data_IF_906857856553
#
_entry.id   IF_906857856553
#
_cell.length_a   1.000
_cell.length_b   1.000
_cell.length_c   1.000
_cell.angle_alpha   90.00
_cell.angle_beta   90.00
_cell.angle_gamma   90.00
#
_symmetry.space_group_name_H-M   'P 1'
#
loop_
_entity.id
_entity.type
_entity.pdbx_description
1 polymer ?
#
# COMPACT_ATOMS: atom_id res chain seq x y z
N UNK A 1 -27.29 -48.99 -38.54
CA UNK A 1 -26.92 -50.11 -39.15
C UNK A 1 -26.02 -50.71 -38.48
N UNK A 2 -26.46 -52.05 -37.84
CA UNK A 2 -25.75 -53.19 -38.40
C UNK A 2 -24.78 -53.09 -38.83
N UNK A 3 -23.24 -53.90 -38.80
CA UNK A 3 -23.28 -55.23 -38.44
C UNK A 3 -22.17 -55.60 -37.59
N UNK A 4 -22.63 -56.67 -36.60
CA UNK A 4 -21.89 -57.32 -35.80
C UNK A 4 -20.97 -58.58 -36.31
N UNK A 5 -20.14 -58.82 -36.37
CA UNK A 5 -19.50 -60.43 -36.93
C UNK A 5 -17.75 -59.85 -37.28
N UNK A 6 -17.04 -60.58 -36.77
CA UNK A 6 -16.61 -62.41 -36.16
C UNK A 6 -14.96 -62.05 -35.72
N UNK A 7 -14.46 -63.09 -35.12
CA UNK A 7 -14.15 -64.35 -35.20
C UNK A 7 -13.20 -64.98 -33.49
N UNK A 8 -14.32 -65.94 -33.52
CA UNK A 8 -13.59 -66.93 -32.21
C UNK A 8 -12.68 -67.94 -32.92
N UNK A 9 -11.35 -67.99 -32.52
CA UNK A 9 -10.86 -69.32 -32.46
C UNK A 9 -10.29 -69.82 -31.11
N UNK A 10 -10.66 -70.79 -30.83
CA UNK A 10 -10.20 -71.67 -29.87
C UNK A 10 -8.70 -72.29 -30.07
N UNK A 11 -8.06 -71.90 -29.41
CA UNK A 11 -6.51 -72.46 -29.59
C UNK A 11 -6.29 -73.43 -28.28
N UNK A 12 -5.79 -74.35 -28.34
CA UNK A 12 -5.45 -75.15 -27.46
C UNK A 12 -4.65 -75.21 -26.10
N UNK A 13 -4.96 -74.94 -24.70
CA UNK A 13 -4.36 -74.82 -23.67
C UNK A 13 -3.94 -76.29 -23.21
N UNK A 14 -3.07 -76.50 -23.61
CA UNK A 14 -1.90 -78.15 -22.86
C UNK A 14 -1.03 -77.96 -22.06
N UNK A 15 -0.66 -78.04 -20.99
CA UNK A 15 0.64 -78.72 -20.05
C UNK A 15 1.70 -77.66 -20.01
N UNK A 16 1.91 -76.77 -19.44
CA UNK A 16 3.23 -76.39 -18.72
C UNK A 16 2.62 -76.32 -17.09
N UNK A 17 2.50 -77.65 -16.73
CA UNK A 17 1.79 -77.68 -15.34
C UNK A 17 2.84 -78.82 -14.28
N UNK A 18 4.19 -78.81 -14.68
CA UNK A 18 5.05 -80.06 -13.39
C UNK A 18 6.38 -79.00 -13.63
N UNK A 19 6.62 -78.02 -12.88
CA UNK A 19 7.95 -77.84 -12.56
C UNK A 19 7.95 -76.96 -11.38
N UNK A 20 6.92 -76.31 -11.05
CA UNK A 20 7.04 -75.65 -9.59
C UNK A 20 6.50 -76.24 -8.50
N UNK A 21 6.49 -77.12 -7.95
CA UNK A 21 6.07 -77.95 -6.52
C UNK A 21 7.14 -77.74 -5.52
N UNK A 22 8.34 -77.62 -5.44
CA UNK A 22 9.35 -77.78 -4.66
C UNK A 22 10.47 -76.32 -4.34
N UNK A 23 10.25 -75.32 -5.38
CA UNK A 23 10.73 -74.16 -4.55
C UNK A 23 10.49 -72.88 -4.66
N UNK A 24 8.53 -73.05 -4.37
CA UNK A 24 7.86 -72.09 -4.43
C UNK A 24 8.11 -71.28 -2.71
N UNK A 25 8.38 -71.98 -1.70
CA UNK A 25 8.64 -71.37 -0.60
C UNK A 25 10.12 -70.77 -0.69
N UNK A 26 11.10 -71.09 -1.16
CA UNK A 26 12.10 -69.95 -1.48
C UNK A 26 12.31 -69.18 -2.48
N UNK A 27 11.79 -69.11 -3.36
CA UNK A 27 11.17 -67.92 -4.72
C UNK A 27 10.57 -67.00 -3.50
N UNK A 28 9.34 -67.93 -2.75
CA UNK A 28 8.55 -66.93 -1.86
C UNK A 28 9.38 -65.93 -0.85
N UNK A 29 9.91 -66.32 -0.10
CA UNK A 29 11.14 -65.84 0.68
C UNK A 29 11.79 -65.21 0.15
N UNK A 30 13.00 -65.27 -0.61
CA UNK A 30 13.84 -64.38 -1.32
C UNK A 30 13.13 -62.56 -2.02
N UNK A 31 11.60 -63.01 -2.56
CA UNK A 31 10.75 -62.05 -2.92
C UNK A 31 10.07 -61.05 -2.03
N UNK A 32 9.84 -62.01 -0.65
CA UNK A 32 10.10 -60.83 0.77
C UNK A 32 10.81 -60.76 0.98
N UNK A 33 11.82 -60.76 1.49
CA UNK A 33 13.53 -60.07 1.22
C UNK A 33 13.49 -58.52 0.25
N UNK A 34 13.49 -59.12 -0.67
CA UNK A 34 13.65 -58.16 -1.96
C UNK A 34 12.70 -56.84 -1.60
N UNK A 35 11.13 -56.95 -0.97
CA UNK A 35 10.57 -56.22 -0.79
C UNK A 35 10.84 -55.40 0.30
N UNK A 36 10.88 -56.18 2.17
CA UNK A 36 11.33 -55.38 2.66
C UNK A 36 12.57 -54.82 2.33
N UNK A 37 13.68 -55.13 2.11
CA UNK A 37 14.72 -54.57 1.55
C UNK A 37 14.33 -52.53 0.90
N UNK A 38 13.30 -52.97 -0.26
CA UNK A 38 13.10 -51.55 -1.22
C UNK A 38 12.00 -50.86 0.13
N UNK A 39 11.03 -51.56 1.04
CA UNK A 39 10.73 -50.49 1.87
C UNK A 39 11.18 -49.80 2.90
N UNK A 40 12.68 -50.35 3.31
CA UNK A 40 13.18 -50.08 4.53
C UNK A 40 14.55 -48.69 3.76
N UNK A 41 14.66 -48.96 2.55
CA UNK A 41 15.44 -47.71 1.46
C UNK A 41 14.06 -46.46 1.94
N UNK A 42 13.15 -46.88 0.98
CA UNK A 42 12.17 -46.09 1.50
C UNK A 42 11.71 -45.49 2.39
N UNK A 43 11.80 -45.93 3.52
CA UNK A 43 11.29 -45.43 4.81
C UNK A 43 12.53 -44.62 5.76
N UNK A 44 13.82 -45.49 5.28
CA UNK A 44 15.31 -44.57 5.44
C UNK A 44 15.35 -43.12 4.80
N UNK A 45 15.22 -43.24 3.43
CA UNK A 45 15.16 -41.86 2.57
C UNK A 45 14.14 -40.47 3.38
N UNK A 46 12.69 -41.44 3.55
CA UNK A 46 12.13 -40.61 4.13
C UNK A 46 12.80 -39.87 5.79
N UNK A 47 12.79 -40.65 6.65
CA UNK A 47 13.75 -40.28 8.08
C UNK A 47 14.58 -39.32 7.47
N UNK A 48 15.49 -39.19 6.94
CA UNK A 48 16.14 -38.59 6.70
C UNK A 48 15.82 -37.33 5.89
N UNK A 49 14.89 -37.27 4.54
CA UNK A 49 13.72 -35.94 4.44
C UNK A 49 13.33 -35.44 6.23
N UNK A 50 12.77 -35.97 7.00
CA UNK A 50 12.25 -35.65 7.79
C UNK A 50 13.21 -34.68 8.85
N UNK A 51 14.27 -35.15 8.92
CA UNK A 51 15.43 -35.04 10.05
C UNK A 51 16.39 -33.39 9.15
N UNK A 52 16.03 -33.57 8.12
CA UNK A 52 16.65 -32.21 7.06
C UNK A 52 15.66 -31.15 7.17
N UNK A 53 14.52 -31.28 7.33
CA UNK A 53 13.44 -30.54 7.11
C UNK A 53 13.10 -29.88 8.44
N UNK A 54 13.55 -30.44 9.50
CA UNK A 54 12.31 -29.95 11.11
C UNK A 54 13.56 -29.00 11.73
N UNK A 55 14.91 -29.05 11.49
CA UNK A 55 16.02 -28.22 12.18
C UNK A 55 16.20 -27.18 11.25
N UNK A 56 16.31 -26.78 9.99
CA UNK A 56 16.26 -25.66 8.68
C UNK A 56 15.58 -24.49 8.63
N UNK A 57 14.45 -25.00 8.30
CA UNK A 57 13.36 -24.02 8.08
C UNK A 57 12.81 -23.00 9.17
N UNK A 58 12.51 -23.96 10.46
CA UNK A 58 12.36 -22.67 11.73
C UNK A 58 13.17 -22.01 12.23
N UNK A 59 14.52 -21.97 11.77
CA UNK A 59 15.05 -20.80 12.20
C UNK A 59 15.19 -19.99 10.99
N UNK A 60 15.05 -20.20 9.84
CA UNK A 60 15.39 -19.07 8.85
C UNK A 60 13.87 -18.42 8.60
N UNK A 61 12.81 -19.05 8.81
CA UNK A 61 11.31 -18.43 9.09
C UNK A 61 11.45 -17.13 10.18
N UNK A 62 11.83 -17.89 11.44
CA UNK A 62 11.87 -16.80 12.46
C UNK A 62 12.60 -16.02 12.47
N UNK A 63 14.07 -15.68 11.70
CA UNK A 63 15.14 -15.32 11.42
C UNK A 63 14.91 -13.66 10.18
N UNK A 64 13.58 -14.21 9.18
CA UNK A 64 13.26 -13.55 8.13
C UNK A 64 11.92 -12.73 8.65
N UNK A 65 10.89 -13.50 9.79
CA UNK A 65 10.11 -12.72 10.31
C UNK A 65 10.41 -11.12 11.24
N UNK A 66 11.67 -11.64 12.13
CA UNK A 66 12.51 -10.85 12.92
C UNK A 66 12.98 -9.71 12.22
N UNK A 67 13.69 -10.11 10.79
CA UNK A 67 14.00 -8.98 10.28
C UNK A 67 13.09 -7.85 9.62
N UNK A 68 12.00 -8.73 8.91
CA UNK A 68 10.72 -7.75 8.50
C UNK A 68 9.86 -7.20 9.73
N UNK A 69 10.05 -7.38 10.42
CA UNK A 69 9.98 -6.61 11.91
C UNK A 69 10.60 -5.48 12.28
N UNK A 70 11.26 -5.58 12.01
CA UNK A 70 13.00 -4.89 12.59
C UNK A 70 12.71 -3.62 11.39
N UNK A 71 13.10 -3.64 10.37
CA UNK A 71 12.68 -3.07 8.63
C UNK A 71 11.50 -2.15 8.95
N UNK A 72 10.22 -2.88 9.39
CA UNK A 72 9.13 -2.38 9.57
C UNK A 72 8.48 -1.31 10.71
N UNK A 73 9.27 -1.01 11.91
CA UNK A 73 9.78 -0.02 12.84
C UNK A 73 10.23 0.62 12.42
N UNK A 74 11.43 0.64 11.33
CA UNK A 74 12.23 1.65 10.90
C UNK A 74 10.91 2.88 9.83
N UNK A 75 10.07 1.81 9.35
CA UNK A 75 9.43 2.69 8.06
C UNK A 75 8.13 3.35 8.84
N UNK A 76 7.44 2.47 9.50
CA UNK A 76 6.05 2.88 10.03
C UNK A 76 6.87 3.30 12.28
N UNK A 77 6.38 4.65 11.93
CA UNK A 77 6.36 5.04 13.53
C UNK A 77 5.24 5.12 14.12
N UNK A 78 5.02 4.96 15.52
CA UNK A 78 3.71 5.07 15.83
C UNK A 78 3.25 6.55 15.89
N UNK A 79 3.86 7.34 15.92
CA UNK A 79 3.12 8.69 15.52
C UNK A 79 4.40 9.68 15.21
N UNK A 80 3.95 10.68 14.27
CA UNK A 80 4.05 12.09 13.98
C UNK A 80 3.96 12.96 15.07
N UNK A 81 4.07 13.72 15.32
CA UNK A 81 3.93 15.77 15.70
C UNK A 81 4.32 16.73 14.82
N UNK A 82 3.94 17.04 14.00
CA UNK A 82 4.33 18.07 13.24
C UNK A 82 3.59 19.71 14.07
N UNK A 83 4.57 20.18 14.23
CA UNK A 83 4.41 22.10 14.98
C UNK A 83 3.64 22.60 13.63
N UNK A 84 2.83 22.16 12.93
CA UNK A 84 1.92 22.94 11.69
C UNK A 84 0.39 23.58 12.59
N UNK A 85 0.95 24.54 12.43
CA UNK A 85 -0.70 25.32 13.19
C UNK A 85 -1.90 25.66 12.27
N UNK A 86 -2.56 24.60 12.67
CA UNK A 86 -3.98 24.50 12.02
C UNK A 86 -5.24 25.18 12.67
N UNK A 87 -5.05 25.87 13.54
CA UNK A 87 -5.99 26.87 14.35
C UNK A 87 -7.48 26.70 13.74
N UNK A 88 -8.01 27.53 13.12
CA UNK A 88 -9.69 27.63 13.09
C UNK A 88 -9.76 27.13 11.27
N UNK A 89 -8.55 26.54 10.67
CA UNK A 89 -8.95 25.85 9.50
C UNK A 89 -10.70 24.66 9.05
N UNK A 90 -10.08 24.05 9.69
CA UNK A 90 -11.13 22.66 10.49
C UNK A 90 -12.90 23.94 10.19
N UNK A 91 -12.72 24.31 10.94
CA UNK A 91 -14.40 25.25 11.68
C UNK A 91 -14.15 25.76 10.35
N UNK A 92 -13.32 26.61 9.32
CA UNK A 92 -13.82 27.58 8.13
C UNK A 92 -14.25 26.75 7.22
N UNK A 93 -13.82 25.39 7.34
CA UNK A 93 -14.15 24.35 6.07
C UNK A 93 -15.59 23.87 6.20
N UNK A 94 -15.95 23.83 7.54
CA UNK A 94 -17.22 23.54 8.03
C UNK A 94 -18.33 24.71 7.90
N UNK A 95 -18.16 25.52 8.14
CA UNK A 95 -18.70 26.78 8.14
C UNK A 95 -19.11 27.25 6.84
N UNK A 96 -18.14 27.21 5.75
CA UNK A 96 -18.17 27.15 4.16
C UNK A 96 -18.63 25.94 3.60
N UNK A 97 -19.04 24.87 4.12
CA UNK A 97 -19.43 23.81 3.26
C UNK A 97 -18.70 22.99 2.43
N UNK A 98 -17.44 23.21 2.59
CA UNK A 98 -16.47 22.17 2.29
C UNK A 98 -15.98 21.23 2.67
N UNK A 99 -16.55 20.90 4.13
CA UNK A 99 -16.73 19.67 5.00
C UNK A 99 -17.97 19.62 5.62
N UNK A 100 -18.48 18.74 5.53
CA UNK A 100 -19.81 18.14 6.02
C UNK A 100 -19.49 17.51 7.00
N UNK A 101 -19.57 17.80 8.42
CA UNK A 101 -18.69 16.99 9.35
C UNK A 101 -19.34 15.13 9.45
N UNK A 102 -20.91 15.30 9.25
CA UNK A 102 -21.13 13.94 8.99
C UNK A 102 -21.19 12.74 8.15
N UNK A 103 -21.09 13.55 6.83
CA UNK A 103 -19.88 12.63 5.87
C UNK A 103 -18.84 12.16 5.81
N UNK A 104 -17.89 13.34 6.71
CA UNK A 104 -16.99 12.83 7.31
C UNK A 104 -16.51 11.93 8.06
N UNK A 105 -17.62 11.81 9.31
CA UNK A 105 -17.15 10.73 10.11
C UNK A 105 -17.96 9.63 9.46
N UNK A 106 -19.10 9.48 8.51
CA UNK A 106 -19.44 8.13 7.76
C UNK A 106 -18.29 7.28 7.33
N UNK A 107 -17.53 8.21 6.16
CA UNK A 107 -16.03 7.94 5.59
C UNK A 107 -15.23 7.49 6.37
N UNK A 108 -14.18 7.90 7.56
CA UNK A 108 -13.48 7.78 7.99
C UNK A 108 -13.80 6.80 9.34
N UNK A 109 -15.38 6.87 9.99
CA UNK A 109 -15.56 5.49 10.73
C UNK A 109 -16.60 5.01 10.75
N UNK A 110 -17.46 4.74 9.74
CA UNK A 110 -18.52 4.30 9.69
C UNK A 110 -19.95 4.67 10.34
N UNK A 111 -19.55 6.04 11.42
CA UNK A 111 -20.71 6.44 12.22
C UNK A 111 -21.11 7.88 12.10
N UNK A 112 -22.15 8.25 12.39
CA UNK A 112 -22.70 9.35 12.20
C UNK A 112 -22.70 10.99 12.76
N UNK A 113 -20.68 10.62 13.50
CA UNK A 113 -20.01 11.50 14.45
C UNK A 113 -19.40 11.37 14.45
N UNK A 114 -18.43 12.30 14.21
CA UNK A 114 -17.18 12.05 14.47
C UNK A 114 -16.27 12.18 16.17
N UNK A 115 -15.46 10.99 16.29
CA UNK A 115 -14.90 10.42 17.58
C UNK A 115 -14.20 12.31 17.93
N UNK A 116 -14.34 12.25 19.37
CA UNK A 116 -13.77 13.29 20.03
C UNK A 116 -12.19 14.02 19.73
N UNK A 117 -11.30 12.43 19.47
CA UNK A 117 -9.76 12.68 18.86
C UNK A 117 -10.14 13.84 17.65
N UNK A 118 -11.06 13.61 17.09
CA UNK A 118 -10.94 14.18 15.09
C UNK A 118 -11.80 16.01 15.50
N UNK A 119 -12.80 15.67 16.43
CA UNK A 119 -13.07 17.14 16.83
C UNK A 119 -12.46 18.54 16.78
N UNK A 120 -11.25 17.61 17.87
CA UNK A 120 -10.65 19.17 18.14
C UNK A 120 -9.68 19.61 17.07
N UNK A 121 -9.78 19.37 15.72
CA UNK A 121 -9.67 19.77 14.54
C UNK A 121 -10.05 20.83 13.76
N UNK A 122 -11.64 20.89 14.61
CA UNK A 122 -12.89 21.62 14.25
C UNK A 122 -12.85 22.77 15.47
N UNK A 123 -12.39 22.97 16.36
CA UNK A 123 -12.47 23.57 17.46
C UNK A 123 -11.82 24.72 17.25
N UNK A 124 -10.85 25.08 16.72
CA UNK A 124 -10.00 26.25 16.30
C UNK A 124 -8.76 26.81 17.39
N UNK A 125 -8.55 25.43 18.00
CA UNK A 125 -7.35 25.91 18.87
C UNK A 125 -6.13 24.73 18.86
N UNK A 126 -6.03 23.74 17.88
CA UNK A 126 -4.53 22.85 17.46
C UNK A 126 -3.87 23.85 16.46
N UNK A 127 -2.56 23.67 17.23
CA UNK A 127 -1.18 24.50 16.68
C UNK A 127 0.04 23.15 16.21
N UNK A 128 -0.60 22.09 16.22
CA UNK A 128 0.14 20.89 15.40
C UNK A 128 -1.14 19.75 14.92
N UNK A 129 -0.29 19.04 14.41
CA UNK A 129 -0.99 18.14 13.38
C UNK A 129 -0.36 16.61 14.23
N UNK A 130 -0.87 15.65 14.72
CA UNK A 130 -0.65 14.35 15.01
C UNK A 130 -1.35 13.29 14.30
N UNK A 131 -0.09 12.16 13.47
CA UNK A 131 -0.34 12.09 11.99
C UNK A 131 -0.20 10.18 12.98
N UNK A 132 -0.62 9.35 12.26
CA UNK A 132 -0.75 7.77 12.91
C UNK A 132 -1.55 6.88 11.94
N UNK A 133 -0.83 6.03 11.85
CA UNK A 133 -1.63 5.03 11.10
C UNK A 133 -2.88 4.66 10.77
N UNK A 134 -3.67 5.07 12.43
CA UNK A 134 -5.10 4.58 12.53
C UNK A 134 -6.13 6.11 11.70
N UNK A 135 -5.33 7.17 11.90
CA UNK A 135 -5.85 8.65 11.82
C UNK A 135 -5.67 8.85 10.10
N UNK A 136 -4.96 8.43 9.41
CA UNK A 136 -4.32 8.70 8.29
C UNK A 136 -5.14 9.09 6.77
N UNK A 137 -6.65 8.18 7.03
CA UNK A 137 -7.55 8.27 6.54
C UNK A 137 -8.93 9.46 6.89
N UNK A 138 -8.66 10.15 7.98
CA UNK A 138 -9.01 11.17 9.14
C UNK A 138 -8.15 12.42 7.84
N UNK A 139 -7.03 12.32 8.24
CA UNK A 139 -5.59 13.30 7.19
C UNK A 139 -6.37 13.29 5.58
N UNK A 140 -6.04 12.18 4.86
CA UNK A 140 -6.11 12.52 3.72
C UNK A 140 -7.70 13.21 3.38
N UNK A 141 -8.87 12.97 3.66
CA UNK A 141 -10.18 13.26 3.87
C UNK A 141 -10.37 15.13 3.76
N UNK A 142 -9.32 15.26 5.33
CA UNK A 142 -9.11 16.78 5.56
C UNK A 142 -8.52 18.10 4.83
N UNK A 143 -7.62 16.82 4.59
CA UNK A 143 -6.33 18.23 3.66
C UNK A 143 -6.81 17.90 2.34
N UNK A 144 -7.79 16.79 2.18
CA UNK A 144 -8.55 17.07 0.49
C UNK A 144 -9.29 18.32 0.08
N UNK A 145 -10.45 18.52 1.17
CA UNK A 145 -10.62 19.20 1.51
C UNK A 145 -10.19 20.67 1.41
N UNK A 146 -9.60 20.46 2.17
CA UNK A 146 -8.47 21.93 1.75
C UNK A 146 -8.05 22.00 0.42
N UNK A 147 -6.94 21.44 0.17
CA UNK A 147 -6.23 21.91 -1.15
C UNK A 147 -7.23 22.07 -2.03
N UNK A 148 -8.67 21.62 -2.20
CA UNK A 148 -9.45 21.78 -3.37
C UNK A 148 -9.78 22.90 -2.91
N UNK A 149 -10.12 23.28 -1.81
CA UNK A 149 -11.29 24.88 -1.82
C UNK A 149 -10.09 25.60 -1.17
N UNK A 150 -9.07 25.80 -1.15
CA UNK A 150 -8.07 27.07 -1.05
C UNK A 150 -7.63 27.48 -2.57
N UNK A 151 -7.72 28.19 -2.46
CA UNK A 151 -7.20 29.01 -3.74
C UNK A 151 -5.97 29.38 -3.99
N UNK A 152 -5.40 28.56 -4.55
CA UNK A 152 -4.04 28.17 -5.57
C UNK A 152 -4.36 28.72 -7.08
N UNK A 153 -2.54 29.23 -7.50
CA UNK A 153 -2.39 29.41 -8.87
C UNK A 153 -2.12 27.37 -9.50
N UNK A 154 -2.14 26.66 -8.71
CA UNK A 154 -1.96 25.44 -9.11
C UNK A 154 -3.18 25.06 -9.59
N UNK A 155 -3.97 25.30 -9.32
CA UNK A 155 -5.81 24.79 -9.50
C UNK A 155 -6.42 25.03 -10.61
N UNK A 156 -6.05 27.49 -10.31
CA UNK A 156 -6.70 27.92 -11.28
C UNK A 156 -6.11 27.71 -13.26
N UNK A 157 -3.96 27.90 -13.09
CA UNK A 157 -3.62 27.73 -13.99
C UNK A 157 -2.96 26.33 -14.15
N UNK A 158 -2.71 25.52 -13.47
CA UNK A 158 -1.91 24.32 -13.79
C UNK A 158 -2.43 22.64 -14.28
N UNK A 159 -1.81 21.93 -14.39
CA UNK A 159 -2.54 21.24 -15.73
C UNK A 159 -3.55 20.16 -15.24
N UNK A 160 -4.98 20.46 -14.00
CA UNK A 160 -6.21 20.31 -14.34
C UNK A 160 -6.99 21.39 -15.02
N UNK A 161 -6.82 22.59 -15.03
CA UNK A 161 -7.30 23.65 -16.27
C UNK A 161 -6.80 23.52 -17.21
N UNK A 162 -5.94 22.53 -17.94
CA UNK A 162 -5.04 23.04 -19.24
C UNK A 162 -6.23 22.81 -20.32
N UNK A 163 -7.49 21.85 -19.97
CA UNK A 163 -8.13 21.93 -21.37
C UNK A 163 -9.36 22.88 -20.75
N UNK A 164 -9.22 23.44 -19.90
CA UNK A 164 -10.74 24.65 -19.35
C UNK A 164 -11.30 24.25 -18.76
N UNK A 165 -11.36 22.86 -18.04
CA UNK A 165 -12.22 22.00 -17.38
C UNK A 165 -12.08 21.18 -16.53
N UNK A 166 -11.32 21.14 -15.17
CA UNK A 166 -11.16 20.57 -13.67
C UNK A 166 -12.41 19.33 -13.17
N UNK A 167 -13.60 19.32 -13.69
CA UNK A 167 -14.42 18.88 -13.24
C UNK A 167 -14.51 17.23 -12.88
N UNK A 168 -13.41 16.87 -14.82
CA UNK A 168 -13.50 15.30 -14.79
C UNK A 168 -12.77 14.92 -14.11
N UNK A 169 -11.54 14.93 -13.11
CA UNK A 169 -10.69 14.92 -12.52
C UNK A 169 -11.23 14.07 -11.40
N UNK A 170 -10.31 12.98 -10.71
CA UNK A 170 -10.64 12.18 -9.15
C UNK A 170 -10.78 12.79 -8.37
N UNK A 171 -10.14 14.25 -8.10
CA UNK A 171 -10.09 15.01 -6.90
C UNK A 171 -11.46 16.15 -6.86
N UNK A 172 -11.80 16.11 -8.07
CA UNK A 172 -13.13 16.72 -8.20
C UNK A 172 -14.48 16.30 -8.11
N UNK A 173 -14.46 15.26 -9.67
CA UNK A 173 -15.43 14.16 -9.37
C UNK A 173 -15.27 13.46 -8.13
N UNK A 174 -14.50 12.67 -7.60
CA UNK A 174 -14.94 12.04 -6.31
C UNK A 174 -15.08 12.64 -5.11
N UNK A 175 -15.51 14.01 -4.91
CA UNK A 175 -15.45 14.91 -3.70
C UNK A 175 -16.79 15.02 -3.36
N UNK A 176 -17.17 14.02 -2.17
CA UNK A 176 -18.56 13.78 -1.83
C UNK A 176 -18.67 14.27 -0.11
N UNK A 177 -17.79 15.20 -0.10
CA UNK A 177 -17.47 15.31 1.51
C UNK A 177 -18.05 16.53 1.98
N UNK A 178 -18.29 17.30 1.13
CA UNK A 178 -19.09 19.01 1.17
C UNK A 178 -20.82 18.54 1.33
N UNK A 179 -21.07 19.80 1.36
CA UNK A 179 -22.54 20.37 1.36
C UNK A 179 -23.19 20.58 0.46
N UNK A 180 -22.42 20.73 -0.91
CA UNK A 180 -22.75 20.99 -1.74
C UNK A 180 -22.45 19.74 -3.04
N UNK A 181 -23.43 19.12 -3.87
CA UNK A 181 -23.29 17.82 -4.63
C UNK A 181 -21.82 18.23 -5.62
N UNK A 182 -21.69 19.99 -6.37
CA UNK A 182 -20.59 19.70 -7.26
C UNK A 182 -19.52 20.34 -6.40
N UNK A 183 -18.15 19.44 -6.76
CA UNK A 183 -17.25 20.09 -5.92
C UNK A 183 -16.39 21.56 -6.73
N UNK A 184 -16.85 21.74 -8.37
CA UNK A 184 -16.47 23.10 -8.50
C UNK A 184 -17.23 24.13 -8.02
N UNK A 185 -18.10 23.96 -6.61
CA UNK A 185 -18.61 25.15 -6.16
C UNK A 185 -17.40 25.45 -4.82
N UNK A 186 -16.67 24.40 -4.64
CA UNK A 186 -15.69 25.06 -4.02
C UNK A 186 -14.12 24.98 -4.37
N UNK A 187 -13.80 24.10 -5.67
CA UNK A 187 -12.74 24.53 -6.42
C UNK A 187 -12.22 26.08 -6.12
N UNK A 188 -10.84 25.79 -5.90
CA UNK A 188 -9.86 26.84 -5.85
C UNK A 188 -10.61 28.25 -5.42
N UNK A 189 -11.40 28.32 -4.61
CA UNK A 189 -12.40 29.33 -4.04
C UNK A 189 -11.95 30.44 -3.04
N UNK A 190 -11.92 29.09 -2.13
CA UNK A 190 -11.84 30.09 -0.46
C UNK A 190 -10.10 30.65 0.19
N UNK A 191 -9.36 31.28 0.68
CA UNK A 191 -8.55 32.26 0.64
C UNK A 191 -8.20 31.45 1.74
N UNK A 192 -7.96 30.52 2.68
CA UNK A 192 -7.60 29.72 3.64
C UNK A 192 -6.19 30.04 3.93
N UNK A 193 -5.58 30.11 3.09
CA UNK A 193 -3.96 30.17 3.10
C UNK A 193 -3.54 31.37 2.17
N UNK A 194 -2.90 32.43 2.72
CA UNK A 194 -2.07 33.35 1.54
C UNK A 194 -1.05 33.17 1.42
N UNK A 195 -0.30 32.85 -0.06
CA UNK A 195 0.79 33.12 -0.32
C UNK A 195 1.54 34.10 -0.82
N UNK A 196 2.74 34.47 -0.18
CA UNK A 196 3.66 35.15 -1.09
C UNK A 196 3.92 34.51 -2.16
N UNK A 197 4.06 35.56 -3.75
CA UNK A 197 4.81 35.21 -4.93
C UNK A 197 5.66 33.96 -4.84
N UNK A 198 6.78 34.27 -3.86
CA UNK A 198 7.69 33.24 -3.35
C UNK A 198 7.22 31.77 -2.61
N UNK A 199 6.32 31.88 -1.98
CA UNK A 199 6.27 30.87 -1.17
C UNK A 199 5.33 30.04 -2.39
N UNK A 200 4.78 30.97 -3.08
CA UNK A 200 3.79 30.18 -4.89
C UNK A 200 5.01 29.52 -5.37
N UNK A 201 6.00 30.05 -5.97
CA UNK A 201 7.12 29.28 -6.28
C UNK A 201 7.36 27.93 -5.67
N UNK A 202 7.65 28.39 -4.17
CA UNK A 202 8.03 27.05 -3.37
C UNK A 202 7.37 25.83 -3.76
N UNK A 203 5.69 26.26 -3.60
CA UNK A 203 4.49 25.16 -3.56
C UNK A 203 5.11 24.36 -4.86
N UNK A 204 5.06 25.39 -6.17
CA UNK A 204 5.07 24.80 -7.14
C UNK A 204 6.68 23.85 -7.43
N UNK A 205 7.71 24.41 -6.96
CA UNK A 205 8.64 23.50 -6.68
C UNK A 205 8.95 21.84 -6.50
N UNK A 206 8.00 22.13 -4.84
CA UNK A 206 7.33 21.16 -4.29
C UNK A 206 6.69 19.86 -4.46
N UNK A 207 5.69 20.46 -4.88
CA UNK A 207 5.02 19.89 -5.56
C UNK A 207 4.93 19.09 -7.03
N UNK A 208 5.98 20.17 -7.45
CA UNK A 208 6.47 19.43 -8.66
C UNK A 208 6.94 17.92 -8.75
N UNK A 209 8.10 17.65 -7.47
CA UNK A 209 8.77 17.02 -7.13
C UNK A 209 8.02 15.59 -6.54
N UNK A 210 7.06 15.62 -5.59
CA UNK A 210 6.90 14.73 -5.05
C UNK A 210 5.27 14.19 -5.15
N UNK A 211 5.42 12.63 -5.62
CA UNK A 211 4.89 11.79 -5.93
C UNK A 211 3.72 10.64 -4.90
N UNK A 212 2.77 9.50 -6.01
CA UNK A 212 2.15 9.05 -4.72
C UNK A 212 1.78 7.92 -5.77
N UNK A 213 1.87 6.04 -4.73
CA UNK A 213 1.68 5.61 -5.55
C UNK A 213 0.43 4.95 -6.20
N UNK A 214 -0.61 5.79 -5.91
CA UNK A 214 -1.74 5.49 -6.63
C UNK A 214 -2.07 5.88 -8.57
N UNK A 215 -1.21 7.01 -8.62
CA UNK A 215 -1.37 8.03 -10.02
C UNK A 215 0.54 7.96 -10.68
N UNK A 216 0.73 8.50 -11.74
CA UNK A 216 1.46 8.81 -11.93
C UNK A 216 2.05 10.24 -12.16
N UNK A 217 1.14 11.13 -11.84
CA UNK A 217 1.11 12.76 -11.61
C UNK A 217 1.81 12.98 -10.39
N UNK A 218 2.69 13.74 -10.34
CA UNK A 218 3.12 14.98 -9.17
C UNK A 218 1.84 15.47 -8.69
N UNK A 219 2.62 16.44 -7.74
CA UNK A 219 1.28 16.87 -6.47
C UNK A 219 0.93 18.15 -7.60
N UNK A 220 1.56 19.19 -8.41
CA UNK A 220 1.65 20.03 -9.05
C UNK A 220 0.22 19.54 -10.41
N UNK A 221 0.44 18.17 -10.66
CA UNK A 221 -1.15 17.74 -11.05
C UNK A 221 -2.14 17.17 -10.04
N UNK A 222 -3.27 17.66 -9.33
CA UNK A 222 -3.48 16.92 -8.30
C UNK A 222 -4.70 16.39 -8.38
N UNK A 223 -4.26 15.72 -9.28
CA UNK A 223 -5.80 14.79 -10.31
C UNK A 223 -6.53 13.48 -8.96
N UNK A 224 -5.65 13.06 -8.01
CA UNK A 224 -6.46 12.35 -6.82
C UNK A 224 -6.20 13.22 -5.76
N UNK A 225 -7.38 12.31 -4.83
CA UNK A 225 -7.76 12.40 -3.20
C UNK A 225 -6.36 13.28 -2.54
N UNK A 226 -5.36 11.79 -2.97
CA UNK A 226 -3.64 12.06 -2.30
C UNK A 226 -2.92 12.81 -3.09
N UNK A 227 -3.22 12.90 -4.35
CA UNK A 227 -3.24 14.41 -4.84
C UNK A 227 -3.55 15.89 -4.67
N UNK A 228 -4.79 16.20 -4.25
CA UNK A 228 -5.56 17.35 -3.51
C UNK A 228 -5.10 17.29 -2.19
N UNK A 229 -4.55 16.41 -1.44
CA UNK A 229 -4.44 16.05 0.11
C UNK A 229 -3.33 16.62 0.25
N UNK A 230 -1.93 16.25 -0.63
CA UNK A 230 -0.97 16.44 -0.69
C UNK A 230 -0.50 18.14 -0.91
N UNK A 231 -1.47 18.59 -1.75
CA UNK A 231 -1.34 19.96 -2.29
C UNK A 231 -1.22 20.92 -1.11
N UNK A 232 -2.47 20.54 -0.37
CA UNK A 232 -2.83 21.49 0.57
C UNK A 232 -2.07 21.00 2.04
N UNK A 233 -1.36 20.51 2.08
CA UNK A 233 -0.54 20.14 3.19
C UNK A 233 0.99 20.89 2.75
N UNK A 234 1.09 20.98 1.70
CA UNK A 234 2.41 21.52 1.12
C UNK A 234 1.84 23.16 1.25
N UNK A 235 1.04 23.80 0.94
CA UNK A 235 0.85 25.05 0.95
C UNK A 235 0.51 25.59 2.62
N UNK A 236 -0.13 24.84 3.02
CA UNK A 236 -0.20 25.36 4.40
C UNK A 236 1.03 25.04 5.42
N UNK A 237 2.64 24.46 5.38
CA UNK A 237 3.51 24.22 5.38
C UNK A 237 4.19 25.58 5.08
N UNK A 238 4.68 25.61 3.97
CA UNK A 238 5.10 26.80 2.80
C UNK A 238 4.48 28.12 3.84
N UNK A 239 3.13 28.50 3.76
CA UNK A 239 3.14 29.90 4.78
C UNK A 239 3.35 30.09 5.65
N UNK A 240 3.77 28.85 6.44
CA UNK A 240 3.92 28.87 8.17
C UNK A 240 5.61 28.79 7.65
N UNK A 241 6.47 29.22 6.43
CA UNK A 241 7.71 28.94 6.31
C UNK A 241 8.97 27.89 7.10
N UNK A 242 8.07 26.84 6.67
CA UNK A 242 8.95 25.71 7.24
C UNK A 242 10.13 25.48 5.90
N UNK A 243 11.11 25.00 6.27
CA UNK A 243 12.30 24.85 5.22
C UNK A 243 11.71 23.51 4.16
N UNK A 244 12.26 23.32 3.23
CA UNK A 244 12.21 22.19 2.13
C UNK A 244 12.24 21.22 2.48
N UNK A 245 12.95 20.70 3.33
CA UNK A 245 13.63 19.63 4.30
C UNK A 245 12.36 19.43 4.95
N UNK A 246 11.34 20.49 5.85
CA UNK A 246 10.88 19.73 6.92
C UNK A 246 9.57 19.11 5.97
N UNK A 247 9.27 20.34 5.03
CA UNK A 247 8.10 19.94 4.20
C UNK A 247 8.13 18.69 3.57
N UNK A 248 9.33 18.12 3.02
CA UNK A 248 9.78 17.10 1.98
C UNK A 248 9.62 15.34 3.34
N UNK A 249 10.18 16.09 4.65
CA UNK A 249 9.83 14.99 5.89
C UNK A 249 8.13 14.57 6.33
N UNK A 250 7.78 15.92 6.37
CA UNK A 250 6.02 15.67 6.60
C UNK A 250 5.29 14.97 5.36
N UNK A 251 5.36 14.87 4.29
CA UNK A 251 5.15 14.55 2.93
C UNK A 251 4.96 12.91 2.65
N UNK A 252 6.60 12.87 3.56
CA UNK A 252 7.17 11.62 3.36
C UNK A 252 6.38 10.82 4.38
N UNK A 253 6.29 11.38 5.56
CA UNK A 253 5.37 10.70 6.50
C UNK A 253 3.99 10.45 6.37
N UNK A 254 3.31 11.53 5.75
CA UNK A 254 1.83 11.48 5.20
C UNK A 254 1.82 10.37 4.16
N UNK A 255 2.23 10.04 2.96
CA UNK A 255 2.26 9.35 2.20
C UNK A 255 2.64 7.96 2.60
N UNK A 256 3.31 7.82 3.80
CA UNK A 256 3.79 6.51 4.49
C UNK A 256 2.77 5.58 5.12
N UNK A 257 2.36 6.89 5.62
CA UNK A 257 0.66 6.22 6.28
C UNK A 257 -0.57 6.13 5.30
N UNK A 258 -0.20 6.89 4.13
CA UNK A 258 -1.62 6.19 3.48
C UNK A 258 -1.21 5.18 2.38
N UNK A 259 0.13 4.88 2.16
CA UNK A 259 0.73 3.68 1.36
C UNK A 259 1.13 3.31 1.99
N UNK A 260 1.06 2.37 3.58
CA UNK A 260 2.09 2.01 3.83
C UNK A 260 2.90 0.31 3.41
N UNK A 261 2.21 -0.05 2.88
CA UNK A 261 2.87 -1.60 1.99
C UNK A 261 3.90 -0.75 1.13
N UNK A 262 3.53 0.24 0.55
CA UNK A 262 4.49 0.65 -1.19
C UNK A 262 5.85 1.44 -0.12
N UNK A 263 5.84 2.06 1.38
CA UNK A 263 7.10 2.55 1.60
C UNK A 263 7.85 1.07 2.44
N UNK A 264 7.15 0.26 3.24
CA UNK A 264 7.64 -1.07 3.20
C UNK A 264 7.99 -1.82 2.34
N UNK A 265 7.72 -2.11 1.24
CA UNK A 265 8.36 -2.80 0.14
C UNK A 265 9.67 -1.88 -0.55
N UNK A 266 9.67 -0.96 -1.01
CA UNK A 266 10.28 0.40 -1.23
C UNK A 266 11.96 0.35 0.43
N UNK A 267 11.62 0.06 1.23
CA UNK A 267 12.51 0.02 2.51
C UNK A 267 13.44 -1.67 2.29
N UNK A 268 12.57 -2.79 2.14
CA UNK A 268 12.85 -3.87 1.75
C UNK A 268 13.79 -3.84 0.24
N UNK A 269 13.20 -2.90 -0.69
CA UNK A 269 14.15 -3.41 -1.81
C UNK A 269 15.45 -2.67 -1.79
N UNK A 270 15.44 -0.74 -0.60
CA UNK A 270 16.64 -0.26 -0.68
C UNK A 270 17.56 -1.63 0.60
N UNK A 271 17.03 -1.80 1.07
CA UNK A 271 17.84 -2.89 1.89
C UNK A 271 18.29 -4.20 1.43
N UNK A 272 17.88 -4.37 0.09
CA UNK A 272 18.22 -5.86 -0.74
C UNK A 272 19.53 -4.76 -1.76
N UNK A 273 19.42 -3.71 -1.75
CA UNK A 273 20.18 -3.18 -3.33
C UNK A 273 21.77 -2.49 -1.84
N UNK A 274 21.53 -3.03 -0.97
CA UNK A 274 23.26 -2.44 0.21
C UNK A 274 22.76 -0.96 0.54
N UNK A 275 21.03 -0.31 0.45
CA UNK A 275 20.80 1.09 0.81
C UNK A 275 20.03 1.26 2.22
N UNK A 276 20.43 1.75 3.46
CA UNK A 276 19.47 2.12 4.64
C UNK A 276 18.50 3.03 4.00
N UNK A 277 17.17 2.68 4.23
CA UNK A 277 16.17 3.38 4.37
C UNK A 277 16.81 4.80 4.44
N UNK A 278 16.84 4.83 6.07
CA UNK A 278 17.02 6.14 6.84
C UNK A 278 17.78 7.17 6.70
N UNK A 279 18.45 6.90 5.69
CA UNK A 279 19.69 7.26 4.95
C UNK A 279 19.19 7.84 3.54
N UNK A 280 18.46 7.36 3.25
CA UNK A 280 17.75 7.61 1.75
C UNK A 280 17.00 9.36 1.96
N UNK A 281 17.28 10.33 1.27
CA UNK A 281 16.36 11.95 1.32
C UNK A 281 15.14 11.40 1.19
N UNK A 282 14.39 11.92 1.84
CA UNK A 282 13.19 12.16 1.62
C UNK A 282 12.35 12.64 0.28
N UNK A 283 12.97 13.57 -0.48
CA UNK A 283 12.63 13.77 -1.86
C UNK A 283 12.80 12.99 -2.52
N UNK A 284 13.96 11.79 -2.54
CA UNK A 284 14.17 10.65 -3.26
C UNK A 284 13.16 9.51 -2.83
N UNK A 285 12.61 9.25 -1.72
CA UNK A 285 11.90 8.09 -1.41
C UNK A 285 10.24 9.32 -2.43
N UNK A 286 10.42 10.22 -2.58
CA UNK A 286 8.95 10.89 -2.77
C UNK A 286 9.33 11.09 -4.23
N UNK A 287 10.15 10.56 -5.04
CA UNK A 287 10.26 11.08 -6.38
C UNK A 287 9.36 10.45 -7.01
N UNK A 288 9.48 10.51 -8.30
CA UNK A 288 8.49 9.37 -9.17
C UNK A 288 9.17 8.13 -9.71
N UNK A 289 10.41 7.74 -9.16
CA UNK A 289 11.22 6.13 -9.73
C UNK A 289 10.55 5.26 -8.22
N UNK A 290 10.26 6.05 -7.34
CA UNK A 290 10.02 5.38 -6.15
C UNK A 290 8.20 5.32 -5.91
N UNK A 291 7.80 6.62 -5.80
CA UNK A 291 6.74 7.19 -5.27
C UNK A 291 5.72 6.94 -6.75
N UNK A 292 5.80 7.22 -7.77
CA UNK A 292 4.60 6.91 -8.66
C UNK A 292 4.45 5.73 -8.74
N UNK A 293 3.05 5.58 -9.59
CA UNK A 293 2.38 3.95 -9.87
C UNK A 293 3.41 3.44 -10.59
N UNK A 294 4.03 3.83 -11.25
CA UNK A 294 5.41 3.19 -12.55
C UNK A 294 6.40 2.74 -11.01
N UNK A 295 6.84 3.49 -10.67
CA UNK A 295 7.89 3.78 -9.54
C UNK A 295 7.54 2.61 -8.68
N UNK A 296 5.99 2.43 -7.80
CA UNK A 296 6.02 1.35 -7.38
C UNK A 296 6.18 0.24 -7.85
N UNK A 297 5.34 0.17 -9.12
CA UNK A 297 5.51 -1.21 -9.69
C UNK A 297 6.17 -1.82 -9.72
N UNK A 298 7.51 -1.03 -10.91
CA UNK A 298 9.13 -1.94 -10.63
C UNK A 298 9.37 -2.07 -9.19
N UNK A 299 9.22 -1.50 -8.22
CA UNK A 299 9.60 -1.74 -6.93
C UNK A 299 9.10 -3.12 -6.33
N UNK A 300 7.62 -3.24 -6.28
CA UNK A 300 6.71 -4.28 -6.24
C UNK A 300 7.48 -5.76 -6.67
N UNK A 301 7.71 -5.51 -7.74
CA UNK A 301 8.08 -6.30 -8.72
C UNK A 301 9.63 -6.99 -8.35
N UNK A 302 10.41 -6.29 -8.25
CA UNK A 302 11.75 -6.63 -7.94
C UNK A 302 11.46 -7.54 -5.98
N UNK A 303 10.59 -6.93 -5.42
CA UNK A 303 10.84 -7.51 -4.20
C UNK A 303 10.17 -8.80 -4.19
N UNK A 304 8.53 -8.35 -5.00
CA UNK A 304 8.07 -9.44 -5.01
C UNK A 304 6.76 -9.48 -3.79
N UNK A 305 6.46 -10.89 -3.58
CA UNK A 305 4.51 -10.75 -2.34
C UNK A 305 5.59 -10.60 -1.12
N UNK A 306 5.49 -9.80 -0.02
CA UNK A 306 6.22 -9.50 1.28
C UNK A 306 4.71 -9.83 2.28
N UNK A 307 4.68 -10.36 3.11
CA UNK A 307 3.78 -10.22 4.15
C UNK A 307 3.69 -9.69 5.60
N UNK A 308 3.76 -8.37 5.04
CA UNK A 308 4.30 -7.56 6.45
C UNK A 308 3.56 -7.28 7.74
N UNK A 309 4.13 -7.61 8.71
CA UNK A 309 3.06 -7.74 10.23
C UNK A 309 2.20 -6.82 10.54
N UNK A 310 2.62 -5.65 10.12
CA UNK A 310 1.74 -4.37 10.71
C UNK A 310 0.30 -4.56 9.60
N UNK A 311 0.50 -5.29 8.12
CA UNK A 311 -0.72 -4.85 7.06
C UNK A 311 -1.53 -6.17 7.45
N UNK A 312 -1.26 -7.47 7.95
CA UNK A 312 -1.97 -8.43 8.18
C UNK A 312 -1.94 -8.69 6.50
N UNK A 313 -2.70 -10.00 6.20
CA UNK A 313 -2.87 -10.60 5.02
C UNK A 313 -4.51 -10.06 4.70
N UNK A 314 -4.30 -8.69 4.16
CA UNK A 314 -5.00 -8.52 3.12
C UNK A 314 -5.36 -7.13 3.32
N UNK A 315 -4.08 -6.04 2.45
CA UNK A 315 -4.46 -4.58 2.65
C UNK A 315 -4.50 -3.72 1.23
N UNK A 316 -4.77 -4.54 0.22
CA UNK A 316 -4.92 -4.09 -1.79
C UNK A 316 -5.20 -2.99 -1.73
N UNK A 317 -4.84 -1.95 -1.66
CA UNK A 317 -5.25 -0.40 -1.97
C UNK A 317 -6.72 -0.86 -2.33
N UNK A 318 -7.32 0.04 -1.50
CA UNK A 318 -8.61 0.67 -1.42
C UNK A 318 -8.72 2.18 -0.87
N UNK A 319 -9.23 2.62 -2.35
CA UNK A 319 -9.46 3.82 -2.74
C UNK A 319 -10.47 4.27 -1.71
#
# INVERSE_FOLDING_TARGET
>A
MNVVKKYLKKGKIKKVSKLIGKNRIEFLLIFLIVIASFLFGVLSSKLVLLKENGNTQTSQDTQQAEDLTILQNKVLKDKYVFKIVWKDLGKKMVQDGVIDKAKLAQAVTGEDKLPKEFEKYFDGKQDKIELTLENSRFWVDVLWGLGLANKNAVLEEGEMMAEGDASGFASTGGWTLGKLEDAMNYYSKYSYINLSEKQQETVVEIAGNIYRPCCGNSTAFPDCNHGMAMLGLIELMVSQNFSENEIYKAALAFNTYWFPQTYLDTAYYLKQNGRDYEEVSPKELLSKDFSSAMGYQTTSENVGSVEWPALGSGGSCGA
#
